data_IF_585893578438
#
_entry.id   IF_585893578438
#
_cell.length_a   1.000
_cell.length_b   1.000
_cell.length_c   1.000
_cell.angle_alpha   90.00
_cell.angle_beta   90.00
_cell.angle_gamma   90.00
#
_symmetry.space_group_name_H-M   'P 1'
#
loop_
_entity.id
_entity.type
_entity.pdbx_description
1 polymer ?
#
# COMPACT_ATOMS: atom_id res chain seq x y z
N UNK A 1 -16.58 -22.02 26.29
CA UNK A 1 -16.75 -23.35 26.42
C UNK A 1 -18.26 -23.32 26.04
N UNK A 2 -18.96 -23.71 24.83
CA UNK A 2 -19.99 -23.73 24.47
C UNK A 2 -21.16 -24.25 25.81
N UNK A 3 -20.66 -25.29 26.89
CA UNK A 3 -21.66 -25.88 27.71
C UNK A 3 -20.98 -26.12 29.28
N UNK A 4 -19.52 -25.28 29.30
CA UNK A 4 -18.86 -25.13 30.47
C UNK A 4 -17.82 -26.61 30.76
N UNK A 5 -18.16 -27.59 29.40
CA UNK A 5 -17.09 -28.54 29.53
C UNK A 5 -15.90 -28.63 28.60
N UNK A 6 -14.85 -29.05 28.96
CA UNK A 6 -13.72 -29.63 27.41
C UNK A 6 -14.35 -30.13 26.53
N UNK A 7 -13.85 -29.33 25.44
CA UNK A 7 -14.13 -29.87 23.70
C UNK A 7 -13.84 -31.40 23.79
N UNK A 8 -12.83 -32.30 24.08
CA UNK A 8 -12.54 -33.36 24.32
C UNK A 8 -13.61 -34.10 24.88
N UNK A 9 -14.69 -33.74 25.59
CA UNK A 9 -15.78 -34.23 26.27
C UNK A 9 -17.04 -34.69 25.24
N UNK A 10 -17.50 -33.15 24.61
CA UNK A 10 -18.22 -32.83 23.76
C UNK A 10 -17.54 -34.05 22.17
N UNK A 11 -16.61 -34.20 22.15
CA UNK A 11 -15.80 -35.02 21.11
C UNK A 11 -16.16 -36.37 21.07
N UNK A 12 -15.49 -37.16 22.29
CA UNK A 12 -16.41 -38.43 22.35
C UNK A 12 -17.77 -38.94 22.83
N UNK A 13 -18.85 -37.79 23.37
CA UNK A 13 -20.19 -37.90 23.81
C UNK A 13 -20.87 -38.11 22.08
N UNK A 14 -20.56 -36.97 20.98
CA UNK A 14 -20.72 -37.32 19.19
C UNK A 14 -20.12 -38.81 18.70
N UNK A 15 -18.65 -39.54 19.12
CA UNK A 15 -17.96 -40.66 18.78
C UNK A 15 -19.18 -41.39 18.73
N UNK A 16 -19.52 -41.20 20.32
CA UNK A 16 -20.39 -42.59 20.74
C UNK A 16 -21.88 -42.59 20.51
N UNK A 17 -22.64 -41.11 20.77
CA UNK A 17 -23.81 -41.05 19.84
C UNK A 17 -24.02 -41.07 17.75
N UNK A 18 -23.28 -40.61 17.31
CA UNK A 18 -23.08 -41.19 16.42
C UNK A 18 -22.50 -42.26 15.41
N UNK A 19 -21.76 -43.20 16.18
CA UNK A 19 -20.74 -43.71 15.76
C UNK A 19 -19.83 -43.78 14.82
N UNK A 20 -19.47 -42.51 14.89
CA UNK A 20 -18.38 -41.62 13.97
C UNK A 20 -16.73 -41.68 14.63
N UNK A 21 -15.71 -41.33 13.20
CA UNK A 21 -14.59 -41.39 13.93
C UNK A 21 -14.29 -40.12 14.83
N UNK A 22 -13.50 -40.52 15.45
CA UNK A 22 -12.93 -39.13 16.81
C UNK A 22 -12.85 -37.73 15.46
N UNK A 23 -11.98 -37.91 14.62
CA UNK A 23 -11.47 -37.32 13.53
C UNK A 23 -12.93 -36.35 12.90
N UNK A 24 -13.81 -37.33 12.56
CA UNK A 24 -15.11 -36.48 12.10
C UNK A 24 -15.84 -35.90 13.25
N UNK A 25 -15.36 -36.15 14.19
CA UNK A 25 -16.31 -35.51 15.74
C UNK A 25 -15.76 -34.13 16.52
N UNK A 26 -14.29 -34.53 16.08
CA UNK A 26 -13.20 -32.99 16.13
C UNK A 26 -13.70 -32.09 15.79
N UNK A 27 -13.83 -32.23 13.78
CA UNK A 27 -13.69 -31.77 13.46
C UNK A 27 -15.24 -30.30 13.24
N UNK A 28 -16.07 -31.18 13.34
CA UNK A 28 -17.64 -30.50 13.93
C UNK A 28 -17.12 -29.35 14.96
N UNK A 29 -17.04 -29.87 15.99
CA UNK A 29 -16.69 -29.92 17.47
C UNK A 29 -15.74 -28.35 17.49
N UNK A 30 -14.26 -28.58 16.71
CA UNK A 30 -13.80 -27.11 16.80
C UNK A 30 -13.97 -26.36 15.77
N UNK A 31 -14.57 -26.78 14.60
CA UNK A 31 -15.44 -25.62 13.58
C UNK A 31 -16.69 -24.98 14.58
N UNK A 32 -17.41 -25.55 14.75
CA UNK A 32 -18.17 -24.88 15.65
C UNK A 32 -18.26 -24.26 16.74
N UNK A 33 -17.22 -24.35 17.71
CA UNK A 33 -16.34 -23.25 18.56
C UNK A 33 -15.96 -22.13 18.03
N UNK A 34 -14.92 -22.66 16.91
CA UNK A 34 -14.27 -20.93 16.61
C UNK A 34 -15.48 -20.15 15.55
N UNK A 35 -16.51 -20.57 15.15
CA UNK A 35 -17.53 -20.03 14.39
C UNK A 35 -18.11 -19.26 15.74
N UNK A 36 -18.40 -20.02 17.44
CA UNK A 36 -19.88 -19.31 18.23
C UNK A 36 -18.41 -18.33 18.78
N UNK A 37 -16.99 -18.77 19.07
CA UNK A 37 -16.01 -17.41 19.52
C UNK A 37 -16.71 -15.95 18.36
N UNK A 38 -15.78 -16.37 17.51
CA UNK A 38 -16.18 -15.21 16.44
C UNK A 38 -17.61 -14.83 16.72
N UNK A 39 -18.46 -15.50 17.09
CA UNK A 39 -19.84 -14.54 17.29
C UNK A 39 -20.08 -13.85 18.14
N UNK A 40 -19.70 -14.35 19.48
CA UNK A 40 -19.47 -13.55 20.29
C UNK A 40 -18.56 -12.52 20.84
N UNK A 41 -16.87 -12.28 20.01
CA UNK A 41 -16.19 -11.39 19.96
C UNK A 41 -16.53 -10.33 19.35
N UNK A 42 -17.73 -10.58 17.31
CA UNK A 42 -18.34 -9.16 16.94
C UNK A 42 -19.51 -8.99 18.07
N UNK A 43 -19.99 -9.29 19.07
CA UNK A 43 -21.37 -9.04 19.77
C UNK A 43 -20.22 -8.16 20.98
N UNK A 44 -19.58 -8.57 21.16
CA UNK A 44 -18.21 -7.86 22.36
C UNK A 44 -17.82 -6.51 21.74
N UNK A 45 -17.45 -6.58 20.50
CA UNK A 45 -17.00 -5.67 19.65
C UNK A 45 -18.27 -4.29 19.25
N UNK A 46 -18.95 -4.76 19.18
CA UNK A 46 -20.28 -3.89 18.81
C UNK A 46 -20.50 -3.17 20.22
N UNK A 47 -20.94 -3.75 21.43
CA UNK A 47 -20.69 -3.60 22.69
C UNK A 47 -19.43 -2.49 23.41
N UNK A 48 -18.68 -2.35 23.09
CA UNK A 48 -17.50 -1.81 23.21
C UNK A 48 -17.27 -0.57 22.11
N UNK A 49 -18.28 -0.56 21.00
CA UNK A 49 -18.05 0.50 20.22
C UNK A 49 -16.58 0.49 19.27
N UNK A 50 -15.82 -0.86 18.93
CA UNK A 50 -15.17 -0.90 18.21
C UNK A 50 -15.64 -1.31 16.68
N UNK A 51 -15.10 -0.34 15.68
CA UNK A 51 -15.44 0.35 14.87
C UNK A 51 -14.88 -0.69 13.74
N UNK A 52 -13.79 -1.66 13.62
CA UNK A 52 -12.81 -1.68 13.25
C UNK A 52 -12.01 -3.58 14.02
N UNK A 53 -11.62 -4.11 13.44
CA UNK A 53 -11.08 -5.30 13.60
C UNK A 53 -10.03 -5.54 12.60
N UNK A 54 -8.94 -6.42 13.38
CA UNK A 54 -7.65 -7.03 12.69
C UNK A 54 -8.09 -8.70 12.72
N UNK A 55 -7.33 -9.35 11.95
CA UNK A 55 -7.89 -11.29 11.83
C UNK A 55 -6.26 -11.46 12.40
N UNK A 56 -6.00 -12.45 13.30
CA UNK A 56 -5.29 -12.74 14.35
C UNK A 56 -5.21 -14.39 13.79
N UNK A 57 -4.13 -15.03 12.79
CA UNK A 57 -3.93 -16.34 12.37
C UNK A 57 -2.86 -17.08 13.31
N UNK A 58 -3.04 -18.64 13.80
CA UNK A 58 -1.68 -19.07 14.09
C UNK A 58 -0.21 -19.00 13.52
N UNK A 59 0.54 -18.49 14.11
CA UNK A 59 1.96 -18.83 13.85
C UNK A 59 2.40 -20.29 13.89
N UNK A 60 2.34 -21.04 12.75
CA UNK A 60 2.83 -22.12 12.76
C UNK A 60 2.99 -22.96 11.40
N UNK A 61 3.41 -24.32 11.48
CA UNK A 61 3.32 -25.07 9.92
C UNK A 61 2.17 -25.37 9.31
N UNK A 62 1.20 -25.58 10.32
CA UNK A 62 -0.12 -25.91 9.86
C UNK A 62 -1.19 -24.53 9.64
N UNK A 63 -1.08 -23.30 9.64
CA UNK A 63 -1.85 -22.85 9.54
C UNK A 63 -2.21 -22.48 7.58
N UNK A 64 -3.51 -22.49 7.34
CA UNK A 64 -3.68 -22.62 5.82
C UNK A 64 -3.45 -21.28 4.96
N UNK A 65 -3.42 -21.05 3.76
CA UNK A 65 -2.71 -20.57 3.00
C UNK A 65 -4.21 -19.01 3.12
N UNK A 66 -5.33 -19.67 3.17
CA UNK A 66 -6.02 -18.59 3.43
C UNK A 66 -6.01 -18.04 5.09
N UNK A 67 -5.68 -18.53 5.59
CA UNK A 67 -5.43 -18.17 7.23
C UNK A 67 -4.36 -17.00 6.90
N UNK A 68 -3.38 -17.25 6.40
CA UNK A 68 -2.30 -16.85 6.16
C UNK A 68 -2.40 -15.74 5.69
N UNK A 69 -3.35 -15.09 4.30
CA UNK A 69 -3.16 -14.41 3.55
C UNK A 69 -4.24 -12.86 4.14
N UNK A 70 -5.28 -13.62 5.16
CA UNK A 70 -5.79 -12.88 5.26
C UNK A 70 -5.69 -12.32 7.23
N UNK A 71 -4.26 -12.62 7.33
CA UNK A 71 -3.70 -12.27 8.65
C UNK A 71 -3.21 -10.83 8.41
N UNK A 72 -3.53 -10.21 9.77
CA UNK A 72 -3.26 -8.58 9.65
C UNK A 72 -4.05 -7.85 9.16
N UNK A 73 -4.76 -8.09 7.98
CA UNK A 73 -5.78 -7.55 7.46
C UNK A 73 -6.94 -6.65 8.31
N UNK A 74 -6.84 -5.71 7.84
CA UNK A 74 -8.22 -5.05 8.65
C UNK A 74 -9.60 -4.87 7.91
N UNK A 75 -10.85 -4.49 8.61
CA UNK A 75 -12.10 -4.87 8.24
C UNK A 75 -12.79 -4.17 9.29
N UNK A 76 -14.10 -3.39 8.61
CA UNK A 76 -14.89 -2.61 9.40
C UNK A 76 -15.68 -3.64 10.27
N UNK A 77 -16.65 -3.56 11.14
CA UNK A 77 -17.12 -4.33 12.18
C UNK A 77 -18.29 -4.91 11.51
N UNK A 78 -18.91 -3.19 10.89
CA UNK A 78 -20.07 -3.47 10.30
C UNK A 78 -19.82 -4.45 9.27
N UNK A 79 -19.54 -4.83 8.66
CA UNK A 79 -19.45 -5.44 6.86
C UNK A 79 -18.65 -7.03 7.58
N UNK A 80 -18.94 -7.19 8.77
CA UNK A 80 -18.34 -8.37 9.18
C UNK A 80 -19.01 -9.73 9.08
N UNK A 81 -18.73 -10.31 8.10
CA UNK A 81 -19.17 -11.56 7.97
C UNK A 81 -18.61 -13.10 7.68
N UNK A 82 -19.12 -13.93 8.99
CA UNK A 82 -18.05 -15.04 9.07
C UNK A 82 -17.98 -15.86 7.99
N UNK A 83 -16.72 -16.53 7.96
CA UNK A 83 -16.42 -17.22 6.60
C UNK A 83 -16.15 -16.51 5.17
N UNK A 84 -16.32 -15.18 5.32
CA UNK A 84 -15.90 -14.52 3.99
C UNK A 84 -14.81 -13.67 4.87
N UNK A 85 -15.23 -12.54 5.49
CA UNK A 85 -14.02 -11.42 6.12
C UNK A 85 -13.64 -12.01 7.47
N UNK A 86 -14.22 -12.96 8.64
CA UNK A 86 -13.68 -13.28 9.68
C UNK A 86 -14.15 -15.04 9.42
N UNK A 87 -12.84 -15.32 10.52
CA UNK A 87 -13.20 -16.63 10.78
C UNK A 87 -14.47 -17.53 11.26
N UNK A 88 -14.54 -18.48 11.29
CA UNK A 88 -13.35 -20.01 10.61
C UNK A 88 -13.97 -19.96 9.21
N UNK A 89 -12.27 -19.61 8.32
CA UNK A 89 -13.02 -19.81 6.92
C UNK A 89 -12.65 -20.83 6.38
N UNK A 90 -12.63 -22.33 7.58
CA UNK A 90 -12.22 -23.40 6.44
C UNK A 90 -12.31 -24.48 8.26
N UNK A 91 -12.71 -25.46 8.05
CA UNK A 91 -12.92 -26.64 8.76
C UNK A 91 -11.43 -26.33 9.63
N UNK A 92 -11.41 -26.78 11.17
CA UNK A 92 -10.21 -26.31 12.06
C UNK A 92 -9.68 -25.10 12.15
N UNK A 93 -10.42 -24.21 11.08
CA UNK A 93 -9.76 -22.73 11.57
C UNK A 93 -9.45 -22.38 12.75
N UNK A 94 -8.31 -22.09 12.82
CA UNK A 94 -7.37 -21.67 14.75
C UNK A 94 -7.49 -19.65 14.35
N UNK A 95 -7.64 -19.10 13.60
CA UNK A 95 -7.38 -17.75 12.84
C UNK A 95 -9.19 -17.15 13.99
N UNK A 96 -8.27 -15.95 14.90
CA UNK A 96 -9.15 -15.34 15.99
C UNK A 96 -9.50 -13.80 15.09
N UNK A 97 -10.14 -13.02 15.68
CA UNK A 97 -10.32 -11.31 15.63
C UNK A 97 -9.82 -10.81 17.04
N UNK A 98 -9.26 -9.42 16.30
CA UNK A 98 -9.02 -8.53 17.31
C UNK A 98 -9.86 -7.06 17.62
N UNK A 99 -9.81 -6.24 18.42
CA UNK A 99 -10.15 -4.73 17.51
C UNK A 99 -8.71 -4.07 17.30
N UNK A 100 -9.38 -3.60 16.30
CA UNK A 100 -8.40 -2.75 15.81
C UNK A 100 -8.44 -1.01 15.86
N UNK A 101 -7.20 -0.42 16.15
CA UNK A 101 -7.10 1.01 16.95
C UNK A 101 -5.92 1.38 15.80
N UNK A 102 -6.10 2.69 14.98
CA UNK A 102 -5.37 3.34 14.21
C UNK A 102 -4.18 4.42 15.05
N UNK A 103 -3.87 3.63 16.26
CA UNK A 103 -3.12 4.38 17.50
C UNK A 103 -1.94 4.31 17.77
N UNK A 104 -1.09 4.59 17.76
CA UNK A 104 0.33 4.64 18.13
C UNK A 104 0.47 3.72 19.27
N UNK A 105 0.08 2.98 19.74
CA UNK A 105 0.31 2.27 21.22
C UNK A 105 1.56 1.17 20.59
N UNK A 106 2.27 1.10 22.20
CA UNK A 106 3.39 0.16 22.02
C UNK A 106 2.84 -1.23 21.27
N UNK A 107 3.66 -1.65 20.58
CA UNK A 107 3.77 -3.16 19.36
C UNK A 107 4.14 -3.96 20.96
N UNK A 108 3.27 -4.70 21.49
CA UNK A 108 3.26 -5.86 21.87
C UNK A 108 3.87 -6.85 21.25
N UNK A 109 3.43 -8.20 22.15
CA UNK A 109 3.90 -9.84 21.93
C UNK A 109 3.12 -10.72 21.29
N UNK A 110 3.20 -11.29 19.83
CA UNK A 110 2.76 -12.28 19.82
C UNK A 110 2.95 -13.32 20.20
N UNK A 111 2.63 -14.54 20.54
CA UNK A 111 3.01 -15.91 20.36
C UNK A 111 3.29 -16.82 19.27
N UNK A 112 4.11 -17.86 19.44
CA UNK A 112 4.15 -18.71 18.09
C UNK A 112 4.63 -19.99 18.36
N UNK A 113 3.86 -20.92 17.79
CA UNK A 113 4.26 -22.71 18.43
C UNK A 113 5.37 -22.69 17.48
N UNK A 114 6.58 -23.67 18.49
CA UNK A 114 8.20 -24.35 18.16
C UNK A 114 7.65 -25.54 17.48
N UNK A 115 8.42 -25.53 16.45
CA UNK A 115 7.90 -27.29 15.46
C UNK A 115 7.77 -28.48 16.72
N UNK A 116 7.94 -28.71 18.10
CA UNK A 116 8.11 -29.75 18.57
C UNK A 116 6.66 -29.64 19.15
N UNK A 117 6.27 -29.01 18.79
CA UNK A 117 4.30 -28.65 19.59
C UNK A 117 4.46 -28.61 20.70
N UNK A 118 5.56 -28.12 21.65
CA UNK A 118 5.47 -27.88 23.25
C UNK A 118 6.13 -26.45 23.91
N UNK A 119 7.23 -26.10 22.50
CA UNK A 119 7.66 -24.80 23.02
C UNK A 119 7.29 -23.39 22.16
N UNK A 120 7.43 -22.41 23.36
CA UNK A 120 6.16 -21.03 22.30
C UNK A 120 7.81 -20.54 22.65
N UNK A 121 7.39 -19.22 21.71
CA UNK A 121 8.73 -17.95 21.84
C UNK A 121 7.26 -16.57 21.16
N UNK A 122 8.29 -15.60 21.50
CA UNK A 122 7.01 -14.49 21.09
C UNK A 122 7.73 -13.76 20.05
N UNK A 123 7.01 -12.73 19.04
CA UNK A 123 7.19 -12.49 17.72
C UNK A 123 6.44 -10.75 18.28
N UNK A 124 6.84 -9.73 17.72
CA UNK A 124 6.23 -8.63 17.72
C UNK A 124 4.87 -8.72 17.40
N UNK A 125 3.68 -8.13 17.77
CA UNK A 125 2.49 -8.20 17.72
C UNK A 125 2.03 -7.89 16.21
N UNK A 126 2.95 -7.28 15.70
CA UNK A 126 2.26 -6.58 14.35
C UNK A 126 3.26 -7.47 13.51
N UNK A 127 3.72 -8.45 13.65
CA UNK A 127 3.99 -9.23 12.46
C UNK A 127 3.31 -10.28 12.16
N UNK A 128 2.92 -10.18 10.93
CA UNK A 128 2.02 -11.09 9.87
C UNK A 128 2.72 -12.34 9.89
N UNK A 129 2.34 -13.47 9.19
CA UNK A 129 2.31 -15.02 9.41
C UNK A 129 3.77 -14.97 8.47
N UNK A 130 3.44 -14.00 6.66
CA UNK A 130 4.31 -14.48 5.82
C UNK A 130 5.93 -14.09 6.31
N UNK A 131 5.70 -12.42 7.26
CA UNK A 131 7.20 -12.02 8.01
C UNK A 131 7.64 -13.35 8.46
N UNK A 132 6.66 -13.90 9.71
CA UNK A 132 7.41 -15.29 10.56
C UNK A 132 7.65 -15.86 9.75
N UNK A 133 6.71 -16.69 8.78
CA UNK A 133 7.55 -17.75 8.20
C UNK A 133 8.79 -17.81 7.33
N UNK A 134 8.62 -16.31 6.80
CA UNK A 134 10.66 -16.29 5.98
C UNK A 134 11.32 -16.35 6.63
N UNK A 135 11.40 -15.32 7.78
CA UNK A 135 12.52 -15.02 9.11
C UNK A 135 12.54 -16.70 9.82
N UNK A 136 11.14 -17.08 10.13
CA UNK A 136 11.44 -18.10 11.31
C UNK A 136 11.74 -19.67 10.76
N UNK A 137 11.33 -20.15 9.47
CA UNK A 137 10.88 -21.14 8.82
C UNK A 137 11.98 -21.41 8.00
N UNK A 138 12.15 -20.48 6.58
CA UNK A 138 12.77 -20.68 5.26
C UNK A 138 14.37 -20.25 5.91
N UNK A 139 14.94 -19.81 7.01
CA UNK A 139 15.84 -19.32 7.46
C UNK A 139 16.96 -18.23 6.28
N UNK A 140 15.55 -17.71 5.87
CA UNK A 140 16.21 -15.79 4.95
C UNK A 140 15.86 -15.18 6.36
N UNK A 141 16.84 -14.12 6.28
CA UNK A 141 16.68 -13.16 7.19
C UNK A 141 16.09 -12.00 6.95
N UNK A 142 15.37 -11.60 8.07
CA UNK A 142 14.17 -10.41 7.57
C UNK A 142 14.78 -9.30 7.00
N UNK A 143 15.99 -8.59 7.29
CA UNK A 143 16.82 -7.73 6.27
C UNK A 143 16.47 -7.90 4.88
N UNK A 144 16.35 -9.52 4.11
CA UNK A 144 15.99 -9.80 2.85
C UNK A 144 14.50 -9.72 2.99
N UNK A 145 13.66 -10.10 3.68
CA UNK A 145 12.04 -9.63 2.87
C UNK A 145 11.25 -8.87 3.17
N UNK A 146 11.24 -7.68 2.38
CA UNK A 146 10.62 -6.51 2.22
C UNK A 146 8.87 -7.55 1.93
N UNK A 147 7.93 -7.24 2.49
CA UNK A 147 6.47 -6.79 1.59
C UNK A 147 7.11 -7.21 0.40
N UNK A 148 6.56 -8.14 -0.43
CA UNK A 148 6.92 -8.54 -1.62
C UNK A 148 7.20 -7.52 -2.68
N UNK A 149 8.32 -6.93 -2.64
CA UNK A 149 8.08 -5.57 -3.42
C UNK A 149 7.73 -5.44 -4.51
N UNK A 150 6.89 -4.56 -4.28
CA UNK A 150 6.51 -3.85 -5.80
C UNK A 150 8.16 -3.49 -6.49
N UNK A 151 8.27 -4.23 -7.35
CA UNK A 151 9.40 -3.90 -8.14
C UNK A 151 9.69 -2.64 -9.44
N UNK A 152 9.47 -1.82 -8.38
CA UNK A 152 10.14 -0.07 -8.92
C UNK A 152 11.11 -0.13 -9.64
N UNK A 153 10.61 -0.11 -10.95
CA UNK A 153 12.14 -0.01 -11.81
C UNK A 153 12.59 1.13 -12.11
N UNK A 154 14.18 1.23 -11.66
CA UNK A 154 15.13 2.45 -12.26
C UNK A 154 15.39 2.22 -13.46
N UNK A 155 14.97 3.54 -14.31
CA UNK A 155 15.52 3.60 -15.79
C UNK A 155 16.91 4.20 -15.65
N UNK A 156 17.84 4.34 -16.82
CA UNK A 156 18.73 4.83 -17.30
C UNK A 156 18.12 5.54 -18.88
N UNK A 157 19.04 6.44 -19.25
CA UNK A 157 18.81 6.92 -20.57
C UNK A 157 18.48 5.52 -21.95
N UNK A 158 19.59 4.63 -21.70
CA UNK A 158 19.33 3.66 -22.57
C UNK A 158 17.45 3.15 -22.82
N UNK A 159 16.72 2.68 -21.85
CA UNK A 159 16.18 2.17 -20.84
C UNK A 159 14.44 3.37 -21.44
N UNK A 160 14.97 4.39 -22.20
CA UNK A 160 13.96 5.59 -22.51
C UNK A 160 12.98 5.75 -23.74
N UNK A 161 13.99 4.69 -24.31
CA UNK A 161 13.76 4.96 -26.18
C UNK A 161 12.16 4.48 -25.81
N UNK A 162 11.84 3.41 -25.47
CA UNK A 162 10.45 2.59 -25.30
C UNK A 162 9.64 4.00 -25.03
N UNK A 163 9.74 4.81 -23.74
CA UNK A 163 8.93 5.58 -23.09
C UNK A 163 8.81 6.87 -24.19
N UNK A 164 9.86 6.91 -24.69
CA UNK A 164 9.73 8.33 -25.76
C UNK A 164 8.55 7.52 -26.88
N UNK A 165 8.89 6.48 -27.41
CA UNK A 165 7.41 5.69 -28.19
C UNK A 165 6.28 5.78 -27.58
N UNK A 166 6.05 5.46 -26.74
CA UNK A 166 4.96 5.85 -26.26
C UNK A 166 4.38 7.05 -26.08
N UNK A 167 5.31 8.05 -25.89
CA UNK A 167 4.79 9.26 -25.75
C UNK A 167 4.59 10.07 -27.01
N UNK A 168 5.85 9.59 -27.71
CA UNK A 168 5.44 9.74 -29.39
C UNK A 168 3.88 9.59 -30.09
N UNK A 169 3.48 8.17 -29.25
CA UNK A 169 1.93 7.59 -29.81
C UNK A 169 0.98 8.11 -29.14
N UNK A 170 1.21 8.86 -28.15
CA UNK A 170 0.24 9.27 -27.37
C UNK A 170 -0.05 11.34 -27.59
N UNK A 171 1.61 11.78 -28.38
CA UNK A 171 1.16 12.71 -28.88
C UNK A 171 0.77 13.04 -30.09
N UNK A 172 0.57 11.87 -30.75
CA UNK A 172 -0.50 11.85 -32.28
C UNK A 172 -1.79 11.86 -32.19
N UNK A 173 -2.37 11.79 -31.24
CA UNK A 173 -4.10 11.54 -30.53
C UNK A 173 -4.22 13.19 -29.94
N UNK A 174 -3.36 13.95 -29.66
CA UNK A 174 -3.57 14.81 -28.35
C UNK A 174 -4.33 16.21 -29.41
N UNK A 175 -4.98 16.76 -28.47
CA UNK A 175 -5.63 17.84 -29.50
C UNK A 175 -4.17 18.98 -29.30
N UNK A 176 -4.38 20.20 -30.22
CA UNK A 176 -3.82 21.23 -30.39
C UNK A 176 -3.76 21.83 -28.91
N UNK A 177 -4.95 22.08 -28.01
CA UNK A 177 -5.16 22.85 -26.88
C UNK A 177 -4.05 22.32 -25.84
N UNK A 178 -3.94 20.60 -25.88
CA UNK A 178 -3.88 19.52 -25.25
C UNK A 178 -2.19 19.80 -24.74
N UNK A 179 -1.69 19.75 -26.16
CA UNK A 179 -0.26 19.53 -26.72
C UNK A 179 0.44 21.48 -26.14
N UNK A 180 -0.10 21.86 -26.60
CA UNK A 180 -0.16 23.67 -26.32
C UNK A 180 -0.29 24.03 -24.86
N UNK A 181 -1.04 22.85 -24.53
CA UNK A 181 -1.27 23.56 -22.20
C UNK A 181 0.38 22.69 -22.02
N UNK A 182 0.63 21.71 -22.44
CA UNK A 182 1.75 20.56 -21.90
C UNK A 182 2.74 21.51 -22.45
N UNK A 183 3.34 21.91 -23.28
CA UNK A 183 4.72 22.80 -23.84
C UNK A 183 4.48 24.36 -23.31
N UNK A 184 3.65 24.44 -23.01
CA UNK A 184 3.29 25.79 -22.09
C UNK A 184 3.92 25.23 -20.55
N UNK A 185 3.22 24.43 -19.55
CA UNK A 185 3.56 24.10 -18.73
C UNK A 185 5.02 23.32 -18.57
N UNK A 186 5.95 22.87 -19.16
CA UNK A 186 6.65 22.21 -19.30
C UNK A 186 8.12 23.24 -20.07
N UNK A 187 7.53 24.22 -20.44
CA UNK A 187 8.92 25.54 -20.54
C UNK A 187 8.82 26.10 -19.39
N UNK A 188 8.24 27.46 -19.57
CA UNK A 188 7.96 28.66 -18.13
C UNK A 188 6.45 28.77 -17.49
N UNK A 189 5.92 28.18 -17.54
CA UNK A 189 4.56 27.70 -17.40
C UNK A 189 4.30 27.22 -15.73
N UNK A 190 4.76 26.29 -15.54
CA UNK A 190 5.01 25.32 -14.54
C UNK A 190 4.60 25.91 -13.20
N UNK A 191 5.60 27.04 -13.06
CA UNK A 191 5.68 27.72 -11.65
C UNK A 191 3.89 28.81 -11.19
N UNK A 192 3.22 29.46 -12.51
CA UNK A 192 2.42 30.07 -12.46
C UNK A 192 0.86 29.74 -12.39
N UNK A 193 1.25 28.20 -13.26
CA UNK A 193 0.54 26.88 -13.25
C UNK A 193 -0.09 26.31 -11.01
N UNK A 194 1.33 25.91 -10.94
CA UNK A 194 1.28 25.38 -9.83
C UNK A 194 0.87 26.44 -8.20
N UNK A 195 1.73 27.66 -8.78
CA UNK A 195 0.97 28.47 -8.02
C UNK A 195 -0.36 28.72 -7.84
N UNK A 196 -1.33 28.83 -9.14
CA UNK A 196 -2.24 29.13 -9.08
C UNK A 196 -3.28 28.09 -8.23
N UNK A 197 -3.07 26.73 -8.79
CA UNK A 197 -3.47 25.20 -8.10
C UNK A 197 -3.31 25.59 -6.37
N UNK A 198 -2.17 25.72 -6.18
CA UNK A 198 -2.81 25.94 -4.80
C UNK A 198 -2.98 27.66 -3.73
N UNK A 199 -2.87 28.05 -4.28
CA UNK A 199 -3.52 29.48 -3.34
C UNK A 199 -5.13 29.65 -4.02
N UNK A 200 -5.46 28.32 -4.85
CA UNK A 200 -7.06 28.67 -5.14
C UNK A 200 -7.43 29.57 -6.34
N UNK A 201 -6.70 31.04 -6.41
CA UNK A 201 -6.87 32.15 -7.62
C UNK A 201 -6.44 31.34 -8.56
N UNK A 202 -7.25 31.33 -9.67
CA UNK A 202 -7.17 30.59 -11.08
C UNK A 202 -7.71 31.56 -12.00
N UNK A 203 -7.42 32.17 -12.96
CA UNK A 203 -7.40 32.71 -13.86
C UNK A 203 -8.44 31.83 -15.05
N UNK A 204 -9.18 32.08 -15.51
CA UNK A 204 -9.93 31.19 -16.74
C UNK A 204 -9.09 30.57 -17.43
N UNK A 205 -8.02 31.48 -18.18
CA UNK A 205 -7.00 31.01 -19.08
C UNK A 205 -5.97 29.87 -18.73
N UNK A 206 -5.74 29.88 -17.17
CA UNK A 206 -4.61 28.97 -16.52
C UNK A 206 -5.55 27.52 -16.39
N UNK A 207 -6.88 27.87 -15.73
CA UNK A 207 -7.90 26.79 -15.54
C UNK A 207 -7.77 26.02 -16.87
N UNK A 208 -8.52 26.40 -18.27
CA UNK A 208 -8.04 25.91 -19.14
C UNK A 208 -7.05 25.70 -19.72
N UNK A 209 -6.08 25.03 -19.24
CA UNK A 209 -4.38 24.92 -19.75
C UNK A 209 -4.57 23.77 -18.67
N UNK A 210 -4.95 23.83 -17.23
CA UNK A 210 -4.86 22.95 -16.40
C UNK A 210 -5.72 21.68 -16.71
N UNK A 211 -7.21 22.04 -16.91
CA UNK A 211 -7.95 20.82 -18.12
C UNK A 211 -7.79 20.77 -19.03
N UNK A 212 -6.61 20.97 -19.66
CA UNK A 212 -6.43 20.41 -20.87
C UNK A 212 -4.91 19.59 -20.54
N UNK A 213 -4.24 19.68 -19.52
CA UNK A 213 -3.09 18.69 -19.20
C UNK A 213 -3.76 17.71 -18.35
N UNK A 214 -4.99 18.04 -17.33
CA UNK A 214 -5.62 16.61 -16.86
C UNK A 214 -6.37 15.91 -18.03
N UNK A 215 -6.37 16.35 -19.26
CA UNK A 215 -7.01 15.39 -20.71
C UNK A 215 -6.14 14.88 -20.82
N UNK A 216 -5.00 15.36 -20.81
CA UNK A 216 -3.70 14.54 -22.01
C UNK A 216 -3.37 13.47 -20.83
N UNK A 217 -3.19 13.99 -19.60
CA UNK A 217 -2.96 13.06 -18.54
C UNK A 217 -3.45 11.69 -18.91
N UNK A 218 -4.64 11.71 -18.90
CA UNK A 218 -5.77 10.59 -19.25
C UNK A 218 -5.25 9.56 -20.07
N UNK A 219 -4.49 10.18 -21.70
CA UNK A 219 -4.42 9.27 -23.21
C UNK A 219 -2.91 8.76 -22.93
N UNK A 220 -2.07 8.98 -21.57
CA UNK A 220 -1.09 7.49 -21.32
C UNK A 220 -0.94 6.88 -20.61
N UNK A 221 -0.51 5.64 -20.71
CA UNK A 221 -1.18 4.67 -20.27
C UNK A 221 0.63 4.20 -19.18
N UNK A 222 0.65 4.74 -18.29
CA UNK A 222 1.85 3.57 -17.37
C UNK A 222 1.67 2.51 -17.28
N UNK A 223 2.37 1.89 -18.05
CA UNK A 223 2.04 0.07 -17.90
C UNK A 223 2.95 -0.71 -16.75
N UNK A 224 3.62 -0.60 -16.30
CA UNK A 224 4.64 -0.98 -15.56
C UNK A 224 5.04 0.23 -14.29
N UNK A 225 5.38 -0.24 -13.12
CA UNK A 225 6.40 0.18 -11.74
C UNK A 225 7.57 0.53 -11.99
N UNK A 226 7.57 1.81 -11.55
CA UNK A 226 8.53 2.97 -11.69
C UNK A 226 9.35 3.82 -10.57
N UNK A 227 10.41 3.67 -10.64
CA UNK A 227 10.52 5.22 -9.61
C UNK A 227 10.78 6.31 -9.92
N UNK A 228 10.62 7.51 -9.79
CA UNK A 228 10.36 9.05 -10.49
C UNK A 228 11.28 9.32 -9.58
N UNK A 229 11.80 11.09 -9.77
CA UNK A 229 12.90 11.67 -8.95
C UNK A 229 12.40 12.81 -9.25
N UNK A 230 12.47 14.11 -8.07
CA UNK A 230 12.04 15.40 -8.03
C UNK A 230 13.09 15.90 -7.22
N UNK A 231 13.96 17.15 -7.75
CA UNK A 231 14.64 18.10 -6.74
C UNK A 231 13.73 19.44 -6.53
N UNK A 232 13.42 19.47 -4.84
CA UNK A 232 12.72 20.69 -4.64
C UNK A 232 13.03 20.98 -3.19
N UNK A 233 12.62 22.04 -2.65
CA UNK A 233 12.98 22.56 -1.13
C UNK A 233 12.79 21.95 -0.46
N UNK A 234 13.19 21.69 1.07
CA UNK A 234 12.95 21.25 2.14
C UNK A 234 11.94 21.63 3.15
N UNK A 235 11.55 22.76 2.69
CA UNK A 235 10.77 24.02 3.64
C UNK A 235 9.16 23.78 2.97
N UNK A 236 9.06 23.24 1.80
CA UNK A 236 7.52 22.72 1.77
C UNK A 236 7.14 21.19 2.71
N UNK A 237 7.76 20.72 3.09
CA UNK A 237 7.62 19.22 3.81
C UNK A 237 8.55 19.59 5.27
N UNK A 238 8.49 20.82 5.91
CA UNK A 238 8.33 20.90 7.32
C UNK A 238 7.38 20.22 7.95
N UNK A 239 7.79 19.46 9.14
CA UNK A 239 7.45 18.45 9.93
C UNK A 239 6.41 17.43 9.47
N UNK A 240 6.88 16.67 7.97
CA UNK A 240 6.05 15.79 7.66
C UNK A 240 6.91 14.79 8.70
N UNK A 241 6.39 13.31 8.50
CA UNK A 241 6.68 12.08 9.19
C UNK A 241 6.53 11.30 8.34
N UNK A 242 7.30 9.83 8.62
CA UNK A 242 7.14 8.56 8.29
C UNK A 242 5.46 7.98 8.37
N UNK A 243 5.15 8.02 7.65
CA UNK A 243 3.50 7.31 7.36
C UNK A 243 2.48 8.49 6.70
N UNK A 244 2.99 9.55 6.79
CA UNK A 244 1.86 10.77 6.86
C UNK A 244 1.27 10.79 5.00
N UNK A 245 0.16 11.14 4.50
CA UNK A 245 -0.25 11.56 3.11
C UNK A 245 -0.34 13.14 2.94
N UNK A 246 0.73 13.16 1.82
CA UNK A 246 0.90 14.44 0.99
C UNK A 246 -0.13 14.93 -0.22
N UNK A 247 -1.02 15.72 -0.04
CA UNK A 247 -1.93 16.31 -1.17
C UNK A 247 -1.22 17.45 -1.74
N UNK A 248 -0.45 17.58 -2.47
CA UNK A 248 -0.01 18.98 -2.65
C UNK A 248 -1.12 19.55 -3.67
N UNK A 249 -2.04 18.87 -4.54
CA UNK A 249 -3.22 19.58 -5.24
C UNK A 249 -2.51 20.73 -6.70
N UNK A 250 -0.91 19.71 -6.73
CA UNK A 250 -0.73 20.48 -8.04
C UNK A 250 -0.08 19.20 -8.80
N UNK A 251 0.72 20.03 -9.83
CA UNK A 251 1.43 18.90 -10.85
C UNK A 251 2.49 18.29 -10.01
N UNK A 252 2.86 18.00 -10.68
CA UNK A 252 4.27 16.99 -9.74
C UNK A 252 5.36 16.67 -11.40
N UNK A 253 6.39 17.84 -11.90
CA UNK A 253 7.38 17.35 -12.47
C UNK A 253 8.17 16.79 -12.44
N UNK A 254 8.62 15.18 -12.46
CA UNK A 254 9.12 14.47 -11.77
C UNK A 254 10.32 13.90 -13.08
N UNK A 255 11.35 13.27 -13.30
CA UNK A 255 12.79 12.88 -14.19
C UNK A 255 12.22 11.13 -13.81
N UNK A 256 12.74 10.13 -15.00
CA UNK A 256 13.18 9.27 -14.42
C UNK A 256 14.85 9.07 -14.26
N UNK A 257 15.15 10.22 -14.63
CA UNK A 257 16.79 10.35 -14.04
C UNK A 257 16.98 10.99 -12.67
N UNK A 258 18.04 10.20 -12.06
CA UNK A 258 18.18 11.07 -10.52
C UNK A 258 19.32 11.96 -11.09
N UNK A 259 19.82 12.20 -11.77
CA UNK A 259 21.03 13.26 -11.84
C UNK A 259 20.05 14.56 -12.75
N UNK A 260 19.06 14.30 -13.32
CA UNK A 260 18.40 15.68 -14.29
C UNK A 260 17.74 15.81 -12.67
N UNK A 261 17.12 15.53 -11.66
CA UNK A 261 16.20 15.53 -10.77
C UNK A 261 17.22 16.39 -9.82
N UNK A 262 18.73 16.03 -9.43
CA UNK A 262 20.26 16.32 -8.68
C UNK A 262 20.17 17.40 -8.94
N UNK A 263 20.82 18.12 -10.39
CA UNK A 263 21.01 19.53 -11.05
C UNK A 263 20.00 20.63 -11.00
N UNK A 264 18.54 19.80 -10.69
CA UNK A 264 17.46 20.94 -10.09
C UNK A 264 17.72 21.52 -9.04
N UNK A 265 18.05 19.92 -7.96
CA UNK A 265 18.06 20.29 -6.22
C UNK A 265 19.38 21.16 -6.15
N UNK A 266 20.17 21.25 -6.47
CA UNK A 266 21.36 21.47 -6.22
C UNK A 266 21.57 23.22 -6.75
N UNK A 267 20.45 24.03 -7.29
CA UNK A 267 20.02 25.12 -7.25
C UNK A 267 19.30 25.59 -6.50
N UNK A 268 18.94 24.79 -5.64
CA UNK A 268 17.91 25.55 -4.46
C UNK A 268 18.51 26.04 -3.25
N UNK A 269 18.08 26.84 -2.34
CA UNK A 269 18.65 26.55 -0.99
C UNK A 269 17.44 25.41 -0.36
N UNK A 270 17.99 25.16 0.49
CA UNK A 270 17.48 24.15 1.71
C UNK A 270 17.06 23.09 0.64
N UNK A 271 17.88 22.01 0.11
CA UNK A 271 17.06 21.17 -1.20
C UNK A 271 16.82 20.26 -0.42
N UNK A 272 15.91 19.28 -1.21
CA UNK A 272 15.63 17.82 -0.91
C UNK A 272 15.23 17.19 -2.06
N UNK A 273 15.94 16.04 -2.41
CA UNK A 273 15.46 14.85 -3.57
C UNK A 273 14.27 14.01 -2.84
N UNK A 274 13.07 14.17 -3.93
CA UNK A 274 12.03 12.95 -3.94
C UNK A 274 12.19 11.88 -4.70
N UNK A 275 12.63 10.96 -3.91
CA UNK A 275 12.24 8.96 -4.88
C UNK A 275 11.04 8.74 -4.38
N UNK A 276 9.88 8.67 -5.83
CA UNK A 276 9.01 8.39 -5.93
C UNK A 276 8.62 7.19 -6.47
N UNK A 277 8.01 6.32 -5.81
CA UNK A 277 7.40 4.63 -6.10
C UNK A 277 5.91 5.46 -7.03
N UNK A 278 6.06 4.73 -8.11
CA UNK A 278 4.46 5.01 -9.21
C UNK A 278 4.32 3.99 -9.13
N UNK A 279 3.31 3.47 -8.90
CA UNK A 279 2.79 2.07 -9.33
C UNK A 279 2.08 2.37 -10.75
N UNK A 280 1.93 0.85 -11.73
CA UNK A 280 1.45 1.00 -12.73
C UNK A 280 0.00 1.47 -13.28
N UNK A 281 -0.44 1.99 -13.85
CA UNK A 281 -1.50 2.72 -13.95
C UNK A 281 -1.99 4.00 -13.55
N UNK A 282 -0.99 4.41 -12.97
CA UNK A 282 -1.13 5.97 -12.11
C UNK A 282 -1.42 6.95 -13.38
N UNK A 283 -1.88 7.94 -12.98
CA UNK A 283 -2.32 9.25 -13.74
C UNK A 283 -1.19 10.00 -14.21
N UNK A 284 -0.30 9.67 -14.85
CA UNK A 284 0.48 10.14 -15.34
C UNK A 284 0.68 10.54 -16.77
N UNK A 285 1.90 11.49 -17.77
CA UNK A 285 2.09 11.57 -19.12
C UNK A 285 3.63 11.89 -19.23
N UNK A 286 4.12 10.93 -19.85
CA UNK A 286 5.66 10.84 -20.50
C UNK A 286 5.84 11.98 -21.23
N UNK A 287 6.15 13.17 -21.11
CA UNK A 287 6.84 14.02 -21.99
C UNK A 287 8.00 13.94 -22.85
N UNK A 288 8.78 13.56 -21.95
CA UNK A 288 10.44 13.59 -23.01
C UNK A 288 10.89 14.53 -23.93
N UNK A 289 10.93 13.92 -24.70
CA UNK A 289 11.77 14.81 -26.41
C UNK A 289 10.46 15.55 -27.25
N UNK A 290 9.14 15.64 -26.10
CA UNK A 290 8.25 16.59 -26.76
C UNK A 290 8.01 17.38 -26.21
N UNK A 291 8.85 17.88 -25.24
CA UNK A 291 9.07 19.18 -24.36
C UNK A 291 9.52 20.04 -24.78
N UNK A 292 9.40 21.32 -25.05
CA UNK A 292 9.59 22.56 -25.93
C UNK A 292 11.84 22.98 -25.28
N UNK A 293 11.45 22.14 -23.92
CA UNK A 293 13.02 22.36 -23.61
C UNK A 293 13.27 21.06 -23.49
N UNK A 294 15.23 20.51 -23.45
CA UNK A 294 15.69 19.81 -23.77
C UNK A 294 15.00 18.39 -23.11
N UNK A 295 16.11 17.12 -23.16
CA UNK A 295 15.43 15.70 -22.86
C UNK A 295 15.95 15.88 -21.15
N UNK A 296 14.61 16.25 -20.56
CA UNK A 296 14.51 16.15 -19.18
C UNK A 296 13.73 14.52 -18.68
N UNK A 297 13.57 13.56 -19.43
CA UNK A 297 13.30 12.42 -19.21
C UNK A 297 12.15 12.45 -18.04
N UNK A 298 11.22 13.71 -18.35
CA UNK A 298 10.28 14.14 -17.42
C UNK A 298 8.91 13.55 -17.57
N UNK A 299 8.76 12.52 -16.56
CA UNK A 299 7.11 12.53 -16.39
C UNK A 299 6.35 12.91 -15.44
N UNK A 300 5.01 13.93 -16.27
CA UNK A 300 4.40 14.83 -15.06
C UNK A 300 3.66 14.26 -14.35
N UNK A 301 3.29 13.70 -13.27
CA UNK A 301 2.65 13.13 -12.39
C UNK A 301 1.15 14.06 -12.18
N UNK A 302 -0.04 13.75 -12.05
CA UNK A 302 -1.56 14.24 -12.00
C UNK A 302 -1.32 15.07 -10.37
N UNK A 303 -2.23 16.38 -10.77
CA UNK A 303 -2.31 16.79 -9.49
C UNK A 303 -3.49 16.37 -8.55
N UNK A 304 -3.82 15.44 -8.70
CA UNK A 304 -5.06 14.07 -7.98
C UNK A 304 -4.63 13.48 -7.02
N UNK A 305 -3.09 13.21 -7.13
CA UNK A 305 -2.46 11.93 -6.76
C UNK A 305 -2.02 12.54 -5.40
N UNK A 306 -2.18 11.62 -4.40
CA UNK A 306 -1.46 11.48 -2.91
C UNK A 306 -0.35 10.54 -2.59
N UNK A 307 -0.04 11.37 -1.81
CA UNK A 307 1.70 10.20 -1.78
C UNK A 307 2.01 10.24 -0.44
N UNK A 308 2.18 8.91 -0.23
CA UNK A 308 2.79 8.30 1.38
C UNK A 308 3.95 8.00 1.16
N UNK A 309 4.68 9.00 2.74
CA UNK A 309 5.88 9.11 3.03
C UNK A 309 6.27 7.72 3.57
N UNK A 310 7.27 7.34 2.86
CA UNK A 310 8.07 5.94 3.66
C UNK A 310 8.62 5.74 4.28
N UNK A 311 9.54 6.90 3.73
CA UNK A 311 11.16 6.79 4.69
C UNK A 311 11.73 8.53 4.63
N UNK A 312 12.28 8.87 5.68
CA UNK A 312 13.01 9.88 5.47
C UNK A 312 14.45 10.07 6.07
N UNK A 313 15.19 10.65 4.79
CA UNK A 313 16.48 10.65 5.11
C UNK A 313 17.26 12.14 4.84
N UNK A 314 18.18 12.28 5.24
CA UNK A 314 18.96 13.83 5.09
C UNK A 314 19.28 14.26 3.98
N UNK A 315 18.72 15.32 3.37
CA UNK A 315 18.32 15.51 2.17
C UNK A 315 17.55 14.94 0.94
N UNK A 316 16.99 13.45 1.55
CA UNK A 316 16.14 13.06 0.49
C UNK A 316 14.72 12.21 1.19
N UNK A 317 13.68 12.50 0.75
CA UNK A 317 12.18 12.03 1.23
C UNK A 317 11.92 10.95 0.06
N UNK A 318 11.21 9.61 0.37
CA UNK A 318 10.92 8.36 -0.15
C UNK A 318 9.13 8.46 0.00
N UNK A 319 8.51 8.38 -1.15
CA UNK A 319 7.41 8.98 -1.40
C UNK A 319 7.06 7.55 -2.04
N UNK A 320 5.32 6.98 -2.26
CA UNK A 320 4.87 6.18 -2.73
C UNK A 320 3.23 6.79 -3.32
N UNK A 321 3.24 6.76 -4.88
CA UNK A 321 1.67 7.41 -5.04
C UNK A 321 0.80 5.89 -4.46
N UNK A 322 -0.15 6.47 -3.63
CA UNK A 322 -1.44 6.09 -3.17
C UNK A 322 -2.57 5.77 -4.48
N UNK A 323 -3.00 4.66 -4.62
CA UNK A 323 -3.49 3.94 -5.44
C UNK A 323 -5.29 4.14 -4.26
#
# INVERSE_FOLDING_TARGET
MLLGKPPKDLINNLVKKFNTTKANASRLVMTELAFFHTVSQRDAFKELGSEQYTILAVLDNKTSLVCQDFDGKVFDTKDMSIGINAPPFHPNCRSVILPYYDDDYEIGERIVSGDDGKSVYYVPANMTYREWYVKYVDGVSIQDIGVAEKKYRRFTDDDLTRFQDLSNMCYKVLKISEEGALGFYTDDGYSVINASLQSGDISDDIWDKVKNIDSAIERFKLDEDIIVYRGTKMDYYKGIRVGDIIEPKMFFSTSFLEYIAQDFADQLNNPVMLEIRVPKETKSIYVGLNSSVGNEAELLLSRHLKYKVLKIEPGRLFLEVEK
#
